data_IF_155327054631
#
_entry.id   IF_155327054631
#
_cell.length_a   1.000
_cell.length_b   1.000
_cell.length_c   1.000
_cell.angle_alpha   90.00
_cell.angle_beta   90.00
_cell.angle_gamma   90.00
#
_symmetry.space_group_name_H-M   'P 1'
#
loop_
_entity.id
_entity.type
_entity.pdbx_description
1 polymer ?
#
# COMPACT_ATOMS: atom_id res chain seq x y z
N UNK A 1 14.03 -1.14 38.02
CA UNK A 1 14.17 0.05 38.09
C UNK A 1 14.59 0.44 39.76
N UNK A 2 15.15 2.04 40.33
CA UNK A 2 15.18 2.11 41.60
C UNK A 2 13.81 2.14 42.18
N UNK A 3 12.88 3.09 41.47
CA UNK A 3 11.71 3.33 41.63
C UNK A 3 11.04 1.64 41.95
N UNK A 4 11.15 1.35 41.51
CA UNK A 4 10.44 0.09 41.66
C UNK A 4 10.91 -1.16 42.59
N UNK A 5 12.29 -1.06 42.88
CA UNK A 5 12.58 -1.82 44.03
C UNK A 5 12.40 -0.88 45.51
N UNK A 6 12.02 0.31 45.41
CA UNK A 6 11.77 0.77 46.25
C UNK A 6 10.13 0.73 46.89
N UNK A 7 9.37 0.92 45.73
CA UNK A 7 7.88 0.41 45.79
C UNK A 7 7.93 -0.59 46.19
N UNK A 8 8.59 -2.17 45.89
CA UNK A 8 8.25 -3.17 46.63
C UNK A 8 8.93 -3.43 48.33
N UNK A 9 9.92 -2.37 48.15
CA UNK A 9 10.21 -2.41 49.75
C UNK A 9 9.06 -1.84 50.73
N UNK A 10 8.85 -0.55 50.44
CA UNK A 10 7.73 0.19 51.08
C UNK A 10 6.40 -0.31 51.00
N UNK A 11 6.16 -1.52 50.02
CA UNK A 11 4.83 -2.47 50.36
C UNK A 11 4.69 -3.46 51.51
N UNK A 12 6.35 -4.22 51.67
CA UNK A 12 6.67 -4.90 52.58
C UNK A 12 6.34 -3.74 53.85
N UNK A 13 7.03 -2.95 53.97
CA UNK A 13 7.31 -2.30 54.92
C UNK A 13 5.88 -1.90 55.44
N UNK A 14 4.83 -1.16 54.39
CA UNK A 14 3.52 -0.92 55.46
C UNK A 14 2.45 -2.37 55.41
N UNK A 15 3.02 -3.27 54.70
CA UNK A 15 2.14 -4.53 55.01
C UNK A 15 2.76 -5.05 57.02
N UNK A 16 3.56 -4.62 57.06
CA UNK A 16 3.96 -4.76 58.59
C UNK A 16 3.81 -3.69 59.26
N UNK A 17 3.15 -2.92 59.07
CA UNK A 17 2.88 -1.92 59.98
C UNK A 17 4.11 -0.90 60.39
N UNK A 18 5.30 -0.90 59.67
CA UNK A 18 6.54 -0.23 60.06
C UNK A 18 6.71 0.91 59.19
N UNK A 19 5.62 1.39 58.22
CA UNK A 19 5.81 2.75 58.21
C UNK A 19 4.34 3.58 57.93
N UNK A 20 4.02 4.54 57.92
CA UNK A 20 2.68 5.12 57.86
C UNK A 20 2.25 5.01 56.58
N UNK A 21 0.43 5.31 56.23
CA UNK A 21 -0.31 5.42 55.27
C UNK A 21 0.45 6.41 54.40
N UNK A 22 0.50 7.74 54.77
CA UNK A 22 1.43 8.81 53.74
C UNK A 22 2.52 8.45 53.47
N UNK A 23 3.58 7.81 54.19
CA UNK A 23 5.06 7.99 53.19
C UNK A 23 4.74 6.97 52.81
N UNK A 24 3.85 5.79 52.49
CA UNK A 24 3.62 4.66 51.50
C UNK A 24 2.82 5.69 50.07
N UNK A 25 1.71 6.00 50.57
CA UNK A 25 0.70 7.33 49.57
C UNK A 25 2.49 8.06 48.08
N UNK A 26 3.63 8.43 49.13
CA UNK A 26 4.42 8.99 48.71
C UNK A 26 5.44 7.84 47.57
N UNK A 27 5.53 7.08 48.11
CA UNK A 27 6.75 5.81 47.48
C UNK A 27 5.73 5.55 46.62
N UNK A 28 4.29 5.21 46.35
CA UNK A 28 3.64 5.06 45.21
C UNK A 28 3.45 6.48 44.25
N UNK A 29 3.29 7.41 44.58
CA UNK A 29 3.30 8.43 43.95
C UNK A 29 4.66 8.27 42.92
N UNK A 30 6.00 8.53 44.26
CA UNK A 30 7.46 8.29 43.45
C UNK A 30 7.50 7.53 41.79
N UNK A 31 6.58 5.93 42.38
CA UNK A 31 6.69 5.08 41.56
C UNK A 31 6.44 5.34 39.77
N UNK A 32 4.69 5.67 41.06
CA UNK A 32 3.57 5.89 39.34
C UNK A 32 4.42 7.35 38.38
N UNK A 33 5.03 8.04 39.42
CA UNK A 33 5.81 9.50 38.07
C UNK A 33 6.95 8.55 37.36
N UNK A 34 7.68 7.94 37.88
CA UNK A 34 8.70 7.54 37.38
C UNK A 34 8.42 6.34 36.59
N UNK A 35 7.33 5.36 36.44
CA UNK A 35 6.85 5.07 35.53
C UNK A 35 6.42 5.32 34.42
N UNK A 36 5.73 6.69 34.54
CA UNK A 36 4.91 7.36 33.41
C UNK A 36 6.05 8.08 32.81
N UNK A 37 7.23 8.71 33.39
CA UNK A 37 8.24 8.93 32.61
C UNK A 37 9.00 8.01 31.92
N UNK A 38 9.45 6.65 32.13
CA UNK A 38 9.47 5.70 31.70
C UNK A 38 8.89 5.41 30.20
N UNK A 39 7.49 5.36 30.41
CA UNK A 39 6.91 5.13 29.22
C UNK A 39 6.55 6.47 27.85
N UNK A 40 6.68 7.61 28.40
CA UNK A 40 7.10 8.66 27.74
C UNK A 40 7.91 8.93 26.88
N UNK A 41 9.42 8.23 27.72
CA UNK A 41 10.21 8.11 27.02
C UNK A 41 10.59 6.23 26.12
N UNK A 42 9.99 6.01 26.41
CA UNK A 42 10.12 4.64 25.48
C UNK A 42 9.07 5.16 24.13
N UNK A 43 7.65 5.83 24.24
CA UNK A 43 7.48 6.62 23.28
C UNK A 43 8.31 7.17 22.13
N UNK A 44 8.45 8.65 22.77
CA UNK A 44 9.79 9.33 21.86
C UNK A 44 11.18 8.75 21.49
N UNK A 45 11.45 7.34 22.19
CA UNK A 45 12.36 6.58 21.54
C UNK A 45 11.95 5.99 20.31
N UNK A 46 11.01 5.85 20.51
CA UNK A 46 10.24 4.81 19.32
C UNK A 46 10.15 5.69 18.00
N UNK A 47 8.89 6.69 18.26
CA UNK A 47 8.87 8.03 17.61
C UNK A 47 10.03 8.40 16.93
N UNK A 48 11.30 8.58 17.37
CA UNK A 48 12.44 9.10 17.10
C UNK A 48 13.25 7.61 16.12
N UNK A 49 12.82 6.60 16.13
CA UNK A 49 13.36 5.30 15.61
C UNK A 49 12.93 5.40 13.83
N UNK A 50 10.91 5.60 14.46
CA UNK A 50 10.17 5.46 13.31
C UNK A 50 10.77 6.62 12.13
N UNK A 51 10.62 8.04 12.97
CA UNK A 51 11.41 9.16 11.86
C UNK A 51 12.31 8.73 11.51
N UNK A 52 13.67 7.95 11.93
CA UNK A 52 15.10 7.27 11.24
C UNK A 52 14.64 6.66 10.30
N UNK A 53 13.66 5.58 10.26
CA UNK A 53 13.15 4.40 9.24
C UNK A 53 13.30 5.20 8.24
N UNK A 54 12.10 6.43 8.44
CA UNK A 54 11.27 6.75 7.63
C UNK A 54 12.19 7.83 6.48
N UNK A 55 13.36 8.04 7.28
CA UNK A 55 14.28 8.68 6.03
C UNK A 55 15.05 8.08 5.09
N UNK A 56 14.60 6.57 4.84
CA UNK A 56 14.69 5.76 3.80
C UNK A 56 13.84 4.93 3.17
N UNK A 57 13.33 5.21 2.22
CA UNK A 57 11.79 4.65 1.37
C UNK A 57 12.33 3.60 0.84
N UNK A 58 11.75 2.68 1.18
CA UNK A 58 11.59 1.10 0.75
C UNK A 58 10.55 0.63 -0.17
N UNK A 59 10.69 -0.27 -1.19
CA UNK A 59 9.58 -0.50 -2.39
C UNK A 59 8.68 -1.68 -1.20
N UNK A 60 7.57 -1.49 -1.61
CA UNK A 60 6.77 -2.63 -0.42
C UNK A 60 6.23 -3.57 -1.38
N UNK A 61 6.64 -3.52 -2.75
CA UNK A 61 6.46 -4.56 -3.78
C UNK A 61 8.06 -4.78 -4.71
N UNK A 62 7.82 -5.98 -5.03
CA UNK A 62 8.84 -6.31 -6.28
C UNK A 62 8.38 -6.37 -7.32
N UNK A 63 9.06 -4.99 -8.39
CA UNK A 63 8.51 -5.30 -9.59
C UNK A 63 9.52 -3.72 -10.35
N UNK A 64 8.71 -3.30 -11.50
CA UNK A 64 9.26 -2.73 -12.08
C UNK A 64 9.38 -1.24 -11.37
N UNK A 65 10.03 -0.24 -11.90
CA UNK A 65 10.01 1.48 -11.66
C UNK A 65 9.46 1.75 -13.04
N UNK A 66 8.01 2.04 -13.03
CA UNK A 66 7.66 2.81 -14.32
C UNK A 66 7.51 4.07 -14.32
N UNK A 67 7.73 5.15 -13.66
CA UNK A 67 7.67 6.51 -13.12
C UNK A 67 8.43 6.78 -11.95
N UNK A 68 9.68 7.78 -12.11
CA UNK A 68 10.06 8.35 -11.39
C UNK A 68 9.95 9.50 -11.01
N UNK A 69 8.43 10.94 -10.97
CA UNK A 69 8.93 11.76 -10.64
C UNK A 69 9.57 13.50 -10.09
N UNK A 70 10.19 12.43 -9.18
CA UNK A 70 11.14 13.24 -8.05
C UNK A 70 12.94 13.30 -8.57
N UNK A 71 13.17 14.55 -8.28
CA UNK A 71 15.00 14.45 -8.66
C UNK A 71 15.40 14.82 -7.35
N UNK A 72 16.75 14.25 -7.22
CA UNK A 72 17.45 14.60 -6.40
C UNK A 72 17.24 15.90 -5.90
N UNK A 73 17.71 16.71 -4.67
CA UNK A 73 17.52 18.22 -4.21
C UNK A 73 16.23 18.45 -4.29
N UNK A 74 15.08 17.68 -4.68
CA UNK A 74 14.20 18.50 -4.93
C UNK A 74 13.18 18.20 -3.66
N UNK A 75 12.54 19.17 -2.58
CA UNK A 75 11.92 19.00 -2.02
C UNK A 75 10.85 18.07 -1.77
N UNK A 76 10.26 16.98 -0.57
CA UNK A 76 8.87 16.14 -1.27
C UNK A 76 8.36 17.01 0.27
N UNK A 77 7.06 16.56 0.04
CA UNK A 77 5.91 16.57 0.88
C UNK A 77 5.71 15.47 1.58
N UNK A 78 5.36 15.38 3.02
CA UNK A 78 5.06 14.14 4.14
C UNK A 78 3.66 13.64 3.56
N UNK A 79 2.95 12.59 3.26
CA UNK A 79 1.54 12.29 3.49
C UNK A 79 0.84 12.95 5.44
N UNK A 80 1.63 13.03 5.74
CA UNK A 80 1.65 12.85 7.29
C UNK A 80 0.89 14.61 8.05
N UNK A 81 1.06 15.43 6.73
CA UNK A 81 0.76 17.03 7.02
C UNK A 81 -0.70 17.08 7.01
N UNK A 82 -1.45 17.76 8.27
CA UNK A 82 -2.55 18.33 7.56
C UNK A 82 -3.37 18.65 6.27
N UNK A 83 -2.35 19.24 5.67
CA UNK A 83 -2.94 20.13 4.18
C UNK A 83 -2.64 19.61 2.95
N UNK A 84 -2.17 18.24 2.92
CA UNK A 84 -1.72 17.72 1.33
C UNK A 84 -1.40 16.70 1.42
N UNK A 85 -1.84 16.30 -0.20
CA UNK A 85 -1.44 14.70 -0.51
C UNK A 85 0.02 14.99 -0.65
N UNK A 86 0.62 13.59 0.04
CA UNK A 86 2.43 13.43 -0.10
C UNK A 86 2.40 13.32 -1.60
N UNK A 87 3.97 13.70 -1.59
CA UNK A 87 4.88 13.53 -3.34
C UNK A 87 4.56 12.05 -3.25
N UNK A 88 4.24 11.57 -5.39
CA UNK A 88 4.63 10.60 -5.01
C UNK A 88 6.12 10.34 -5.56
N UNK A 89 6.99 9.73 -4.81
CA UNK A 89 8.29 9.17 -4.91
C UNK A 89 8.77 8.01 -6.56
N UNK A 90 7.42 6.98 -6.41
CA UNK A 90 7.72 6.47 -7.85
C UNK A 90 6.71 5.74 -7.60
N UNK A 91 6.41 5.10 -9.12
CA UNK A 91 5.31 4.27 -9.82
C UNK A 91 6.11 2.81 -9.56
N UNK A 92 5.22 2.17 -9.14
CA UNK A 92 5.74 0.33 -9.79
C UNK A 92 4.60 -0.46 -9.48
N UNK A 93 5.13 -1.27 -10.80
CA UNK A 93 4.24 -2.41 -10.81
C UNK A 93 5.15 -3.94 -11.12
N UNK A 94 3.89 -4.81 -10.98
CA UNK A 94 4.77 -5.92 -10.91
C UNK A 94 4.49 -6.53 -12.91
N UNK A 95 5.03 -6.29 -13.99
CA UNK A 95 4.57 -6.81 -14.63
C UNK A 95 4.56 -8.01 -15.38
N UNK A 96 4.53 -8.89 -14.83
CA UNK A 96 4.67 -10.23 -14.99
C UNK A 96 3.26 -11.09 -15.28
N UNK A 97 2.01 -10.08 -14.85
CA UNK A 97 0.93 -10.58 -15.11
C UNK A 97 1.02 -8.49 -16.01
N UNK A 98 -0.17 -8.99 -17.44
CA UNK A 98 -0.52 -7.02 -17.76
C UNK A 98 -2.34 -7.81 -18.14
N UNK A 99 -2.84 -6.38 -17.92
CA UNK A 99 -4.19 -6.56 -17.99
C UNK A 99 -4.32 -5.72 -19.53
N UNK A 100 -5.38 -6.18 -20.22
CA UNK A 100 -5.68 -5.44 -21.46
C UNK A 100 -7.51 -5.40 -21.42
N UNK A 101 -7.92 -3.93 -21.00
CA UNK A 101 -9.45 -3.33 -20.85
C UNK A 101 -9.52 -3.40 -22.50
N UNK A 102 -10.50 -3.93 -23.27
CA UNK A 102 -11.19 -4.14 -24.27
C UNK A 102 -12.50 -3.18 -23.76
N UNK A 103 -12.69 -2.35 -24.98
CA UNK A 103 -13.95 -1.92 -24.66
C UNK A 103 -14.75 -2.03 -25.77
N UNK A 104 -15.60 -3.19 -25.60
CA UNK A 104 -16.78 -4.10 -25.80
C UNK A 104 -18.33 -3.33 -26.08
N UNK A 105 -18.83 -3.01 -27.38
CA UNK A 105 -20.07 -2.22 -27.52
C UNK A 105 -21.14 -3.07 -27.13
N UNK A 106 -22.43 -2.54 -26.35
CA UNK A 106 -23.65 -2.84 -26.01
C UNK A 106 -24.16 -4.07 -26.43
N UNK A 107 -24.39 -3.52 -28.15
CA UNK A 107 -24.98 -5.10 -28.59
C UNK A 107 -23.82 -6.36 -28.97
N UNK A 108 -22.84 -6.22 -28.15
CA UNK A 108 -21.31 -7.36 -28.61
C UNK A 108 -21.19 -8.31 -27.00
N UNK A 109 -21.35 -7.53 -26.07
CA UNK A 109 -21.10 -7.46 -24.53
C UNK A 109 -21.77 -8.92 -24.36
N UNK A 110 -23.00 -9.10 -24.91
CA UNK A 110 -23.58 -10.01 -24.37
C UNK A 110 -23.40 -11.51 -25.12
N UNK A 111 -22.28 -11.36 -25.70
CA UNK A 111 -21.99 -12.60 -26.64
C UNK A 111 -20.63 -12.92 -25.76
N UNK A 112 -19.81 -12.33 -25.11
CA UNK A 112 -18.69 -12.74 -24.38
C UNK A 112 -18.80 -13.29 -23.02
N UNK A 113 -18.30 -14.34 -22.95
CA UNK A 113 -18.20 -14.83 -21.26
C UNK A 113 -16.72 -14.89 -20.39
N UNK A 114 -17.15 -14.83 -19.44
CA UNK A 114 -15.67 -15.30 -18.06
C UNK A 114 -15.03 -16.45 -18.66
N UNK A 115 -13.60 -16.59 -18.36
CA UNK A 115 -12.87 -17.31 -19.04
C UNK A 115 -12.37 -17.59 -20.39
N UNK A 116 -13.27 -17.31 -21.57
CA UNK A 116 -13.06 -16.87 -22.51
C UNK A 116 -12.23 -16.73 -23.19
N UNK A 117 -10.92 -17.29 -24.14
CA UNK A 117 -9.64 -16.94 -24.84
C UNK A 117 -10.12 -15.94 -25.85
N UNK A 118 -8.97 -14.85 -25.85
CA UNK A 118 -8.83 -13.67 -26.38
C UNK A 118 -7.29 -14.03 -27.33
N UNK A 119 -7.91 -13.52 -28.56
CA UNK A 119 -6.33 -13.13 -29.23
C UNK A 119 -6.33 -11.80 -29.20
N UNK A 120 -4.43 -11.28 -29.03
CA UNK A 120 -4.32 -9.96 -29.22
C UNK A 120 -3.21 -9.61 -29.39
N UNK A 121 -3.29 -8.79 -30.33
CA UNK A 121 -2.61 -7.93 -31.22
C UNK A 121 -1.92 -6.38 -30.88
N UNK A 122 -0.38 -6.37 -30.61
CA UNK A 122 -0.15 -4.92 -29.97
C UNK A 122 0.43 -4.26 -31.17
N UNK A 123 0.17 -3.34 -31.10
CA UNK A 123 0.31 -2.41 -32.56
C UNK A 123 1.95 -2.67 -32.38
N UNK A 124 2.90 -2.34 -31.50
CA UNK A 124 4.27 -2.17 -31.34
C UNK A 124 4.81 -3.77 -31.76
N UNK A 125 4.19 -4.84 -31.90
CA UNK A 125 4.35 -6.36 -32.51
C UNK A 125 3.57 -7.28 -33.08
N UNK A 126 3.54 -6.39 -34.65
CA UNK A 126 2.74 -7.27 -35.19
C UNK A 126 2.47 -8.33 -35.56
N UNK A 127 4.01 -8.93 -35.72
CA UNK A 127 4.03 -10.45 -36.22
C UNK A 127 3.85 -11.17 -34.17
N UNK A 128 3.79 -10.37 -33.62
CA UNK A 128 3.18 -11.98 -32.33
C UNK A 128 1.89 -11.40 -31.73
N UNK A 129 1.28 -12.52 -31.91
CA UNK A 129 -0.30 -12.72 -31.12
C UNK A 129 0.19 -13.33 -29.58
N UNK A 130 -0.44 -12.46 -29.01
CA UNK A 130 -0.78 -12.97 -27.15
C UNK A 130 -2.18 -13.21 -26.82
N UNK A 131 -1.82 -14.59 -26.37
CA UNK A 131 -2.99 -15.31 -25.66
C UNK A 131 -3.44 -14.61 -24.82
N UNK A 132 -4.68 -13.86 -24.05
CA UNK A 132 -5.17 -13.88 -22.84
C UNK A 132 -6.35 -14.68 -22.66
N UNK A 133 -7.23 -14.38 -21.54
CA UNK A 133 -8.32 -14.67 -20.76
C UNK A 133 -9.07 -13.76 -20.54
N UNK A 134 -10.33 -13.76 -20.67
CA UNK A 134 -11.32 -12.81 -20.29
C UNK A 134 -11.46 -12.63 -18.79
N UNK A 135 -11.02 -12.10 -17.94
CA UNK A 135 -11.05 -12.36 -16.06
C UNK A 135 -12.53 -11.55 -15.72
N UNK A 136 -13.13 -10.49 -16.52
CA UNK A 136 -13.67 -10.06 -15.60
C UNK A 136 -14.74 -8.67 -17.26
N UNK A 137 -16.14 -8.94 -16.47
CA UNK A 137 -16.53 -7.88 -17.73
C UNK A 137 -17.46 -7.28 -16.29
N UNK A 138 -16.60 -5.58 -16.87
CA UNK A 138 -17.08 -4.72 -15.90
C UNK A 138 -18.84 -4.25 -16.31
N UNK A 139 -19.81 -3.84 -15.01
CA UNK A 139 -20.95 -3.69 -15.19
C UNK A 139 -21.70 -2.41 -15.18
N UNK A 140 -20.48 -1.66 -15.45
CA UNK A 140 -20.77 0.26 -16.03
C UNK A 140 -20.09 0.22 -17.15
N UNK A 141 -21.32 1.13 -18.13
CA UNK A 141 -20.76 1.30 -19.16
C UNK A 141 -20.23 2.49 -19.27
N UNK A 142 -19.34 3.00 -20.39
CA UNK A 142 -18.89 4.37 -20.66
C UNK A 142 -19.42 4.63 -22.13
N UNK A 143 -19.85 6.02 -22.06
CA UNK A 143 -20.53 6.89 -23.36
C UNK A 143 -19.77 7.45 -23.91
N UNK A 144 -18.85 7.04 -24.80
CA UNK A 144 -18.20 8.19 -25.59
C UNK A 144 -18.53 8.69 -27.37
N UNK A 145 -18.63 9.44 -27.66
CA UNK A 145 -19.15 9.94 -28.52
C UNK A 145 -20.43 9.57 -29.51
N UNK A 146 -21.04 9.09 -27.97
CA UNK A 146 -22.85 8.56 -28.46
C UNK A 146 -22.17 7.07 -28.72
N UNK A 147 -21.53 6.31 -28.51
CA UNK A 147 -21.15 4.81 -28.32
C UNK A 147 -21.34 4.42 -26.92
N UNK A 148 -21.87 3.57 -26.22
CA UNK A 148 -22.19 2.83 -25.08
C UNK A 148 -21.31 1.75 -25.19
N UNK A 149 -20.54 1.56 -24.32
CA UNK A 149 -18.93 0.57 -24.59
C UNK A 149 -19.03 0.21 -22.89
N UNK A 150 -18.72 -1.26 -23.01
CA UNK A 150 -18.57 -2.12 -21.53
C UNK A 150 -17.00 -2.59 -21.84
N UNK A 151 -16.23 -2.25 -20.67
CA UNK A 151 -14.79 -2.39 -20.35
C UNK A 151 -14.57 -3.69 -19.71
N UNK A 152 -14.12 -4.95 -21.03
CA UNK A 152 -13.63 -6.47 -20.46
C UNK A 152 -12.03 -6.57 -20.26
N UNK A 153 -12.28 -6.75 -19.81
CA UNK A 153 -10.52 -6.92 -18.67
C UNK A 153 -10.26 -8.65 -19.26
N UNK A 154 -9.22 -8.24 -19.71
CA UNK A 154 -8.62 -9.64 -20.10
C UNK A 154 -6.90 -9.71 -19.48
N UNK A 155 -6.85 -11.01 -18.67
CA UNK A 155 -5.91 -11.05 -18.61
C UNK A 155 -4.33 -11.50 -18.91
N UNK A 156 -3.41 -11.35 -19.04
CA UNK A 156 -2.23 -12.10 -20.15
C UNK A 156 -0.88 -12.14 -19.39
N UNK A 157 -0.40 -13.35 -19.40
CA UNK A 157 1.04 -13.86 -18.77
C UNK A 157 2.41 -12.93 -19.97
N UNK A 158 3.04 -12.20 -19.45
CA UNK A 158 3.95 -11.47 -20.01
C UNK A 158 5.24 -11.99 -19.67
N UNK A 159 5.73 -13.10 -19.71
CA UNK A 159 6.97 -13.82 -19.62
C UNK A 159 7.97 -13.59 -19.97
N UNK A 160 8.33 -12.87 -20.92
CA UNK A 160 9.22 -12.23 -22.01
C UNK A 160 9.41 -10.68 -21.44
N UNK A 161 8.31 -10.11 -20.92
CA UNK A 161 8.13 -8.65 -20.29
C UNK A 161 8.13 -7.62 -21.37
N UNK A 162 7.44 -8.05 -22.57
CA UNK A 162 7.43 -7.51 -24.29
C UNK A 162 6.36 -6.24 -23.85
N UNK A 163 5.28 -6.54 -23.02
CA UNK A 163 4.47 -5.45 -23.15
C UNK A 163 4.38 -4.73 -21.77
N UNK A 164 4.30 -3.22 -22.27
CA UNK A 164 4.22 -2.36 -21.17
C UNK A 164 2.99 -1.93 -20.98
N UNK A 165 2.84 -1.01 -20.25
CA UNK A 165 1.81 0.02 -19.49
C UNK A 165 1.48 0.79 -20.71
N UNK A 166 0.06 1.11 -20.86
CA UNK A 166 0.02 2.46 -22.10
C UNK A 166 0.02 1.83 -23.59
N UNK A 167 0.09 0.70 -24.00
CA UNK A 167 0.15 0.08 -25.59
C UNK A 167 -1.31 -0.38 -25.67
N UNK A 168 -1.30 0.36 -26.89
CA UNK A 168 -2.71 0.05 -27.35
C UNK A 168 -2.53 -1.32 -28.08
N UNK A 169 -3.77 -2.23 -28.29
CA UNK A 169 -3.45 -3.25 -28.59
C UNK A 169 -5.52 -3.56 -29.58
N UNK A 170 -5.23 -4.33 -30.60
CA UNK A 170 -6.33 -4.78 -31.37
C UNK A 170 -6.72 -6.18 -30.21
N UNK A 171 -8.10 -6.28 -30.25
CA UNK A 171 -8.52 -7.54 -29.31
C UNK A 171 -9.49 -8.70 -30.44
N UNK A 172 -9.59 -9.73 -30.61
CA UNK A 172 -10.30 -10.64 -31.23
C UNK A 172 -11.10 -11.94 -29.87
N UNK A 173 -12.37 -11.78 -29.88
CA UNK A 173 -13.04 -12.40 -29.08
C UNK A 173 -13.55 -13.23 -29.88
N UNK A 174 -13.11 -14.98 -30.07
CA UNK A 174 -14.22 -15.67 -30.60
C UNK A 174 -15.51 -15.95 -29.91
N UNK A 175 -16.75 -15.48 -30.76
CA UNK A 175 -17.81 -15.87 -30.20
C UNK A 175 -18.61 -16.54 -30.76
#
# INVERSE_FOLDING_TARGET
SNAESQFDRGKELHMNASISDKDFEDIKENYAQAKSTLVRNEVSYENAKIALDDTVVKSPIDGTVISRPVEVGQVISSPTSAFGEGSILMTMADLSKVRVRALVDEIDVGKVSIGQSVSIKVAAYRDKEFIGTVSKIEPRAYVQQNVTTFPVLIDIENDDNLLLIGMNTDVVIEV
#
